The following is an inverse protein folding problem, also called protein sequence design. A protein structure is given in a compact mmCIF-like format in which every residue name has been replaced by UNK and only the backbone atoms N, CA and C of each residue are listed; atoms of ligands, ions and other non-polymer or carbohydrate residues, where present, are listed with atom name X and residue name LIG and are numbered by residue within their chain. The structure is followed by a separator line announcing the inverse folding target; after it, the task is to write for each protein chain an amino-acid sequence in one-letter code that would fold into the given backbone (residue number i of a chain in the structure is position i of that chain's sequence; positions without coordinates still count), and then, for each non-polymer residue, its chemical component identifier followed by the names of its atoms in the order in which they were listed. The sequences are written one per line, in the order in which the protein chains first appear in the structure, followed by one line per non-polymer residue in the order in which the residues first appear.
data_IF_408590796953
#
_entry.id   IF_408590796953
#
_cell.length_a   1.000
_cell.length_b   1.000
_cell.length_c   1.000
_cell.angle_alpha   90.00
_cell.angle_beta   90.00
_cell.angle_gamma   90.00
#
_symmetry.space_group_name_H-M   'P 1'
#
loop_
_entity.id
_entity.type
_entity.pdbx_description
1 polymer ?
#
# COMPACT_ATOMS: atom_id res chain seq x y z
N UNK A 1 80.54 -4.30 -2.37
CA UNK A 1 80.73 -5.15 -2.10
C UNK A 1 79.44 -5.98 -1.48
N UNK A 2 78.81 -7.20 -1.47
CA UNK A 2 79.03 -8.28 -1.04
C UNK A 2 78.71 -7.90 0.84
N UNK A 3 77.95 -8.84 1.01
CA UNK A 3 76.75 -10.18 1.08
C UNK A 3 75.92 -10.02 1.67
N UNK A 4 74.05 -10.46 1.18
CA UNK A 4 74.20 -11.66 1.71
C UNK A 4 74.37 -12.56 3.05
N UNK A 5 72.84 -13.60 3.73
CA UNK A 5 72.16 -13.93 3.24
C UNK A 5 71.44 -14.04 4.89
N UNK A 6 70.52 -14.93 4.86
CA UNK A 6 69.27 -15.43 6.03
C UNK A 6 70.06 -16.89 6.41
N UNK A 7 70.37 -17.48 7.16
CA UNK A 7 69.94 -18.75 7.52
C UNK A 7 69.35 -19.03 9.10
N UNK A 8 68.56 -19.81 9.39
CA UNK A 8 68.08 -20.77 11.00
C UNK A 8 68.81 -21.84 11.42
N UNK A 9 69.27 -21.69 12.88
CA UNK A 9 69.07 -23.21 13.30
C UNK A 9 68.77 -22.91 15.15
N UNK A 10 68.19 -23.88 15.42
CA UNK A 10 67.36 -24.27 16.25
C UNK A 10 68.64 -24.51 17.54
N UNK A 11 68.62 -24.83 19.11
CA UNK A 11 68.74 -26.04 19.86
C UNK A 11 67.98 -26.14 21.23
N UNK A 12 67.61 -27.22 21.06
CA UNK A 12 67.38 -28.15 22.45
C UNK A 12 67.62 -28.31 23.34
N UNK A 13 67.20 -28.67 24.92
CA UNK A 13 66.78 -29.48 26.06
C UNK A 13 65.93 -28.98 26.83
N UNK A 14 64.98 -30.05 27.15
CA UNK A 14 65.17 -31.62 27.31
C UNK A 14 65.39 -32.21 28.16
N UNK A 15 64.19 -31.95 29.52
CA UNK A 15 63.77 -33.16 29.84
C UNK A 15 62.68 -33.12 30.79
N UNK A 16 61.60 -34.22 30.45
CA UNK A 16 60.96 -35.46 31.07
C UNK A 16 61.26 -35.93 32.13
N UNK A 17 60.89 -36.64 32.78
CA UNK A 17 59.88 -37.94 32.60
C UNK A 17 58.89 -37.81 33.74
N UNK A 18 57.40 -38.88 34.01
CA UNK A 18 57.41 -39.89 33.45
C UNK A 18 55.61 -40.42 33.88
N UNK A 19 54.91 -40.90 32.65
CA UNK A 19 54.29 -42.15 32.50
C UNK A 19 53.26 -42.36 33.52
N UNK A 20 52.54 -43.28 33.54
CA UNK A 20 52.22 -44.47 32.18
C UNK A 20 50.54 -44.43 31.54
N UNK A 21 50.15 -44.85 30.55
CA UNK A 21 49.65 -45.61 29.77
C UNK A 21 47.90 -46.14 30.31
N UNK A 22 47.01 -46.71 29.53
CA UNK A 22 47.03 -47.27 28.21
C UNK A 22 45.79 -47.10 27.61
N UNK A 23 45.02 -47.17 26.32
CA UNK A 23 45.52 -48.06 25.62
C UNK A 23 44.98 -48.05 24.35
N UNK A 24 45.14 -48.66 22.87
CA UNK A 24 44.27 -48.59 21.97
C UNK A 24 43.44 -49.81 21.57
N UNK A 25 42.02 -49.33 21.08
CA UNK A 25 41.32 -50.33 20.16
C UNK A 25 40.11 -49.59 19.38
N UNK A 26 40.44 -50.40 18.01
CA UNK A 26 39.61 -50.22 17.01
C UNK A 26 38.30 -50.86 17.09
N UNK A 27 37.10 -50.25 17.03
CA UNK A 27 35.78 -50.72 16.66
C UNK A 27 35.16 -49.78 15.26
N UNK A 28 34.96 -50.86 13.99
CA UNK A 28 34.45 -50.67 12.93
C UNK A 28 32.92 -50.46 13.71
N UNK A 29 32.40 -49.49 13.60
CA UNK A 29 30.84 -49.38 13.68
C UNK A 29 29.82 -49.61 12.27
N UNK A 30 29.26 -50.63 11.95
CA UNK A 30 28.55 -50.80 10.70
C UNK A 30 27.40 -49.75 10.65
N UNK A 31 26.79 -49.50 9.23
CA UNK A 31 25.43 -48.81 9.44
C UNK A 31 24.26 -49.47 9.64
N UNK A 32 23.56 -48.66 11.16
CA UNK A 32 22.43 -48.91 11.01
C UNK A 32 21.23 -48.31 10.90
N UNK A 33 20.42 -48.13 9.89
CA UNK A 33 19.49 -47.01 9.51
C UNK A 33 18.42 -47.26 10.75
N UNK A 34 18.83 -46.26 11.70
CA UNK A 34 17.64 -45.55 12.99
C UNK A 34 16.53 -45.38 12.25
N UNK A 35 14.83 -45.58 11.77
CA UNK A 35 14.48 -45.05 11.42
C UNK A 35 13.80 -43.99 12.79
N UNK A 36 14.18 -42.81 13.24
CA UNK A 36 13.07 -42.12 13.97
C UNK A 36 11.73 -42.14 13.44
N UNK A 37 10.27 -42.50 13.80
CA UNK A 37 9.66 -42.00 13.97
C UNK A 37 9.23 -40.73 14.59
N UNK A 38 8.94 -39.79 14.13
CA UNK A 38 8.25 -38.67 15.22
C UNK A 38 6.89 -38.88 15.10
N UNK A 39 6.60 -38.82 16.45
CA UNK A 39 5.21 -39.26 17.18
C UNK A 39 4.77 -37.72 17.17
N UNK A 40 3.86 -37.79 16.44
CA UNK A 40 3.16 -36.10 15.98
C UNK A 40 1.93 -36.16 17.24
N UNK A 41 1.59 -35.22 18.28
CA UNK A 41 0.91 -34.68 19.11
C UNK A 41 0.20 -33.81 18.60
N UNK A 42 -1.13 -34.90 17.95
CA UNK A 42 -2.72 -33.69 17.51
C UNK A 42 -2.83 -32.72 18.26
N UNK A 43 -2.91 -32.79 19.96
CA UNK A 43 -3.12 -32.26 20.55
C UNK A 43 -2.57 -30.50 20.45
N UNK A 44 -1.77 -30.40 19.81
CA UNK A 44 -1.39 -28.63 19.33
C UNK A 44 -2.31 -28.12 18.37
N UNK A 45 -3.28 -29.13 17.59
CA UNK A 45 -4.10 -28.49 16.77
C UNK A 45 -5.43 -28.15 17.08
N UNK A 46 -5.62 -28.01 18.63
CA UNK A 46 -7.12 -27.19 19.17
C UNK A 46 -6.54 -26.71 19.99
N UNK A 47 -5.64 -25.78 19.85
CA UNK A 47 -5.50 -24.55 20.58
C UNK A 47 -6.24 -23.51 20.38
N UNK A 48 -7.02 -22.46 21.08
CA UNK A 48 -7.48 -21.61 20.40
C UNK A 48 -6.64 -21.06 20.17
N UNK A 49 -6.63 -20.43 18.13
CA UNK A 49 -5.78 -20.22 17.37
C UNK A 49 -6.38 -18.05 18.02
N UNK A 50 -5.34 -17.88 18.97
CA UNK A 50 -4.81 -16.19 19.54
C UNK A 50 -5.26 -15.66 17.87
N UNK A 51 -6.27 -14.89 17.94
CA UNK A 51 -6.74 -13.50 16.94
C UNK A 51 -5.58 -12.79 16.90
N UNK A 52 -4.70 -12.99 16.26
CA UNK A 52 -3.05 -12.03 16.17
C UNK A 52 -4.03 -10.68 15.68
N UNK A 53 -3.85 -9.77 16.29
CA UNK A 53 -5.01 -8.29 16.08
C UNK A 53 -4.10 -8.03 14.64
N UNK A 54 -4.80 -6.97 14.08
CA UNK A 54 -3.81 -6.28 12.74
C UNK A 54 -1.94 -6.01 13.05
N UNK A 55 -1.48 -6.71 13.40
CA UNK A 55 -0.17 -6.70 14.05
C UNK A 55 0.81 -5.83 13.52
N UNK A 56 0.99 -5.06 14.10
CA UNK A 56 2.23 -3.92 13.53
C UNK A 56 1.75 -3.39 12.29
N UNK A 57 0.13 -3.56 11.77
CA UNK A 57 0.27 -3.03 9.95
C UNK A 57 -0.40 -1.75 10.51
N UNK A 58 -0.01 -0.76 9.66
CA UNK A 58 -0.84 0.76 9.49
C UNK A 58 -1.77 0.38 8.57
N UNK A 59 -1.22 0.07 7.42
CA UNK A 59 -1.71 -0.05 6.14
C UNK A 59 -1.21 -1.12 5.40
N UNK A 60 -2.58 -2.06 4.50
CA UNK A 60 -1.94 -2.75 3.48
C UNK A 60 -2.95 -3.02 2.01
N UNK A 61 -2.71 -3.09 1.12
CA UNK A 61 -3.74 -3.51 -0.05
C UNK A 61 -2.53 -4.59 -0.80
N UNK A 62 -3.83 -5.44 -1.34
CA UNK A 62 -3.37 -6.73 -1.82
C UNK A 62 -4.15 -6.44 -3.23
N UNK A 63 -4.70 -5.54 -3.58
CA UNK A 63 -5.35 -5.28 -4.72
C UNK A 63 -6.88 -5.85 -5.02
N UNK A 64 -6.85 -7.04 -4.35
CA UNK A 64 -8.07 -8.04 -4.89
C UNK A 64 -9.28 -7.61 -4.35
N UNK A 65 -9.28 -6.37 -3.25
CA UNK A 65 -10.84 -5.85 -3.26
C UNK A 65 -11.42 -5.22 -4.65
N UNK A 66 -12.70 -4.85 -4.52
CA UNK A 66 -13.01 -4.11 -5.36
C UNK A 66 -13.17 -2.69 -5.80
N UNK A 67 -12.23 -2.47 -4.94
CA UNK A 67 -11.36 -0.95 -4.66
C UNK A 67 -10.29 -0.67 -4.48
N UNK A 68 -9.04 -0.23 -5.07
CA UNK A 68 -7.78 -0.27 -4.52
C UNK A 68 -7.26 1.52 -4.68
N UNK A 69 -6.33 1.36 -3.61
CA UNK A 69 -5.61 2.40 -3.05
C UNK A 69 -6.82 3.62 -2.54
N UNK A 70 -7.52 2.78 -1.77
CA UNK A 70 -9.32 3.80 -1.79
C UNK A 70 -9.46 4.28 0.01
N UNK A 71 -8.26 4.59 0.93
CA UNK A 71 -7.92 4.80 1.76
C UNK A 71 -6.32 5.32 2.58
N UNK A 72 -6.31 6.54 2.86
CA UNK A 72 -4.68 6.67 3.28
C UNK A 72 -3.79 6.95 2.15
N UNK A 73 -3.97 7.37 0.86
CA UNK A 73 -3.43 6.86 -0.51
C UNK A 73 -4.24 8.28 -1.02
N UNK A 74 -3.37 8.97 -1.97
CA UNK A 74 -3.17 10.37 -2.90
C UNK A 74 -2.57 9.53 -3.93
N UNK A 75 -3.81 9.56 -5.33
CA UNK A 75 -3.02 9.40 -6.31
C UNK A 75 -2.41 10.56 -7.15
N UNK A 76 -0.98 10.64 -7.80
CA UNK A 76 0.00 11.53 -8.51
C UNK A 76 -0.58 10.90 -10.21
N UNK A 77 -1.34 11.33 -10.70
CA UNK A 77 -1.50 11.27 -12.30
C UNK A 77 -2.34 11.52 -12.98
N UNK A 78 -1.94 11.85 -14.44
CA UNK A 78 -2.89 12.87 -15.08
C UNK A 78 -3.65 12.22 -15.95
N UNK A 79 -3.32 10.88 -16.32
CA UNK A 79 -4.15 9.70 -17.07
C UNK A 79 -4.88 8.72 -16.63
N UNK A 80 -6.09 8.23 -17.43
CA UNK A 80 -6.68 7.25 -17.17
C UNK A 80 -6.27 5.76 -16.94
N UNK A 81 -5.07 5.69 -18.07
CA UNK A 81 -4.56 4.84 -17.69
C UNK A 81 -2.75 4.33 -16.72
N UNK A 82 -3.20 5.52 -16.15
CA UNK A 82 -1.43 5.38 -15.18
C UNK A 82 -1.89 4.88 -14.46
N UNK A 83 -2.77 4.57 -13.55
CA UNK A 83 -2.87 4.07 -12.89
C UNK A 83 -3.88 3.23 -12.39
N UNK A 84 -3.95 1.93 -12.90
CA UNK A 84 -5.07 0.95 -13.16
C UNK A 84 -4.64 -0.59 -11.99
N UNK A 85 -6.05 -1.50 -12.29
CA UNK A 85 -5.55 -2.96 -11.80
C UNK A 85 -5.24 -3.76 -13.04
N UNK A 86 -4.41 -4.64 -13.02
CA UNK A 86 -4.46 -5.86 -14.38
C UNK A 86 -4.61 -7.10 -13.72
N UNK A 87 -4.99 -8.56 -14.26
CA UNK A 87 -4.69 -9.98 -14.02
C UNK A 87 -3.58 -10.54 -14.08
N UNK A 88 -2.69 -9.84 -15.01
CA UNK A 88 -1.64 -10.31 -15.38
C UNK A 88 -0.43 -9.06 -15.87
N UNK A 89 0.47 -9.50 -15.35
CA UNK A 89 1.27 -10.33 -14.13
C UNK A 89 0.90 -10.07 -12.51
N UNK A 90 0.44 -10.82 -12.14
CA UNK A 90 0.25 -10.47 -10.71
C UNK A 90 0.94 -11.10 -9.47
N UNK A 91 1.08 -11.30 -8.46
CA UNK A 91 2.33 -11.81 -7.48
C UNK A 91 1.89 -12.58 -6.64
N UNK A 92 0.10 -12.06 -5.66
CA UNK A 92 -0.13 -12.43 -4.77
C UNK A 92 -1.72 -12.77 -5.37
N UNK A 93 -2.37 -13.49 -5.09
CA UNK A 93 -3.95 -13.75 -5.70
C UNK A 93 -3.97 -13.51 -7.34
N UNK A 94 -4.47 -12.58 -7.76
CA UNK A 94 -5.40 -12.69 -9.44
C UNK A 94 -5.44 -11.09 -9.88
N UNK A 95 -4.60 -10.23 -8.92
CA UNK A 95 -4.15 -8.88 -9.75
C UNK A 95 -3.21 -8.05 -9.32
N UNK A 96 -3.01 -7.17 -9.76
CA UNK A 96 -2.07 -6.37 -9.27
C UNK A 96 -2.10 -4.48 -9.76
N UNK A 97 -1.18 -4.14 -9.50
CA UNK A 97 -0.93 -2.31 -9.92
C UNK A 97 -0.43 -2.15 -10.59
N UNK A 98 -1.06 -1.85 -11.98
CA UNK A 98 0.05 -1.39 -12.96
C UNK A 98 0.08 0.61 -13.36
N UNK A 99 1.44 0.80 -13.00
CA UNK A 99 1.64 2.20 -12.95
C UNK A 99 1.92 2.17 -14.54
N UNK A 100 1.75 3.13 -15.77
CA UNK A 100 1.97 3.58 -16.59
C UNK A 100 2.48 4.81 -16.61
N UNK A 101 3.53 5.30 -17.44
CA UNK A 101 3.91 6.79 -17.51
C UNK A 101 4.71 6.84 -18.87
N UNK A 102 4.26 7.78 -19.76
CA UNK A 102 4.74 8.12 -21.08
C UNK A 102 5.28 9.58 -20.96
N UNK A 103 6.44 9.62 -21.83
CA UNK A 103 6.69 11.35 -22.06
C UNK A 103 5.77 12.30 -22.41
N UNK A 104 5.20 12.08 -23.29
CA UNK A 104 3.48 12.55 -23.71
C UNK A 104 2.66 12.67 -21.78
N UNK A 105 2.95 12.31 -21.11
CA UNK A 105 1.63 12.59 -20.06
C UNK A 105 1.99 13.76 -19.78
N UNK A 106 1.01 14.71 -19.07
CA UNK A 106 0.75 16.12 -18.55
C UNK A 106 1.60 16.27 -17.11
N UNK A 107 2.39 16.62 -17.22
CA UNK A 107 3.05 16.98 -15.28
C UNK A 107 1.49 16.99 -14.56
N UNK A 108 1.96 16.67 -13.48
CA UNK A 108 1.19 16.59 -12.19
C UNK A 108 2.09 16.40 -10.98
N UNK A 109 1.95 17.47 -9.62
CA UNK A 109 2.40 17.88 -8.33
C UNK A 109 3.90 18.23 -8.84
N UNK A 110 4.38 19.10 -10.23
CA UNK A 110 5.39 19.69 -10.71
C UNK A 110 6.41 18.49 -11.55
N UNK A 111 6.04 17.67 -12.43
CA UNK A 111 6.65 16.85 -13.38
C UNK A 111 6.10 15.54 -13.53
N UNK A 112 6.25 14.66 -14.62
CA UNK A 112 5.88 14.00 -15.22
C UNK A 112 5.84 12.56 -14.21
N UNK A 113 4.54 12.03 -13.98
CA UNK A 113 4.58 11.05 -12.70
C UNK A 113 3.57 10.48 -12.72
N UNK A 114 3.33 8.92 -12.72
CA UNK A 114 2.68 8.05 -12.02
C UNK A 114 3.27 7.87 -10.75
N UNK A 115 2.21 7.92 -9.54
CA UNK A 115 2.84 7.56 -7.89
C UNK A 115 1.61 7.65 -7.61
N UNK A 116 1.38 6.42 -6.31
CA UNK A 116 1.07 6.71 -5.32
C UNK A 116 1.63 7.30 -4.27
N UNK A 117 0.84 8.15 -3.21
CA UNK A 117 1.73 9.18 -2.61
C UNK A 117 0.97 9.21 -0.92
N UNK A 118 1.19 8.53 0.08
CA UNK A 118 0.57 8.25 1.46
C UNK A 118 0.91 9.88 1.95
N UNK A 119 0.54 10.07 3.39
CA UNK A 119 0.84 11.08 4.18
C UNK A 119 2.17 11.05 4.52
N UNK A 120 2.66 12.36 5.21
CA UNK A 120 3.55 12.44 6.38
C UNK A 120 3.46 11.62 7.24
N UNK A 121 4.91 10.73 7.52
CA UNK A 121 5.19 9.85 8.37
C UNK A 121 5.06 10.55 9.91
N UNK A 122 4.00 9.78 10.84
CA UNK A 122 3.76 11.01 12.31
C UNK A 122 5.41 10.28 13.19
N UNK A 123 5.46 8.75 13.28
CA UNK A 123 6.69 8.39 13.75
C UNK A 123 7.85 8.09 12.71
N UNK A 124 8.97 8.55 12.93
CA UNK A 124 9.90 8.29 11.75
C UNK A 124 10.24 7.11 11.90
N UNK A 125 10.25 5.91 12.66
CA UNK A 125 10.30 4.33 12.67
C UNK A 125 9.39 4.07 11.93
N UNK A 126 9.74 3.29 10.59
CA UNK A 126 8.64 2.29 9.62
C UNK A 126 9.31 1.55 9.28
N UNK A 127 8.43 0.52 8.55
CA UNK A 127 8.25 -0.43 7.72
C UNK A 127 7.56 -0.20 6.37
N UNK A 128 8.05 -0.53 5.60
CA UNK A 128 7.53 -0.57 4.24
C UNK A 128 7.60 -1.42 3.46
N UNK A 129 6.95 -2.36 2.83
CA UNK A 129 7.07 -3.26 1.98
C UNK A 129 6.10 -3.76 0.28
N UNK A 130 6.36 -4.21 -0.99
CA UNK A 130 6.03 -4.39 -2.22
C UNK A 130 6.34 -5.47 -2.48
N UNK A 131 5.93 -5.96 -3.50
CA UNK A 131 6.28 -6.89 -4.80
C UNK A 131 6.23 -5.48 -5.86
N UNK A 132 7.16 -6.25 -6.56
CA UNK A 132 7.62 -4.98 -7.96
C UNK A 132 8.09 -6.17 -8.92
N UNK A 133 7.43 -5.74 -10.04
CA UNK A 133 7.51 -5.90 -11.77
C UNK A 133 7.76 -5.56 -12.67
N UNK A 134 9.00 -5.35 -13.69
CA UNK A 134 8.74 -4.37 -14.52
C UNK A 134 9.52 -5.02 -16.39
N UNK A 135 7.85 -5.22 -16.73
CA UNK A 135 8.75 -5.84 -18.07
C UNK A 135 9.43 -4.67 -18.76
N UNK A 136 10.32 -5.87 -19.55
CA UNK A 136 11.04 -5.16 -20.30
C UNK A 136 10.59 -4.69 -21.46
N UNK A 137 9.90 -5.05 -22.02
CA UNK A 137 9.48 -4.47 -23.40
C UNK A 137 8.91 -3.00 -23.02
N UNK A 138 8.30 -2.81 -21.99
CA UNK A 138 7.85 -1.13 -21.91
C UNK A 138 8.93 -0.77 -20.15
N UNK A 139 9.93 -1.27 -19.89
CA UNK A 139 10.80 -1.11 -19.12
C UNK A 139 11.90 -0.89 -19.56
N UNK A 140 12.68 -0.48 -20.93
CA UNK A 140 13.31 -0.61 -21.78
C UNK A 140 15.06 -0.27 -21.51
N UNK A 141 15.76 -0.38 -21.71
CA UNK A 141 17.22 0.46 -21.22
C UNK A 141 16.86 1.65 -21.20
N UNK A 142 17.66 2.50 -20.24
CA UNK A 142 17.77 4.04 -20.59
C UNK A 142 18.70 4.02 -19.60
N UNK A 143 19.75 5.45 -19.71
CA UNK A 143 20.90 5.84 -19.42
C UNK A 143 20.21 7.29 -18.39
N UNK A 144 19.55 7.50 -18.49
CA UNK A 144 18.48 8.62 -17.56
C UNK A 144 18.01 7.55 -16.66
N UNK A 145 18.02 7.92 -15.11
CA UNK A 145 17.23 7.69 -14.05
C UNK A 145 16.01 7.57 -13.92
N UNK A 146 14.73 6.75 -13.51
CA UNK A 146 13.42 6.95 -12.87
C UNK A 146 13.58 6.61 -11.52
N UNK A 147 13.13 7.29 -11.01
CA UNK A 147 12.38 7.25 -8.88
C UNK A 147 11.54 6.04 -9.28
N UNK A 148 11.60 5.58 -8.61
CA UNK A 148 10.54 4.09 -8.41
C UNK A 148 10.01 4.22 -7.04
N UNK A 149 10.47 4.72 -6.11
CA UNK A 149 10.12 4.72 -4.91
C UNK A 149 10.98 5.78 -3.84
N UNK A 150 10.24 7.14 -3.63
CA UNK A 150 11.13 8.71 -2.64
C UNK A 150 10.32 8.31 -1.63
N UNK A 151 10.89 9.28 -0.38
CA UNK A 151 10.42 9.63 0.98
C UNK A 151 10.48 10.52 0.52
N UNK A 152 9.73 12.11 0.23
CA UNK A 152 9.99 13.46 0.00
C UNK A 152 9.30 14.37 1.17
N UNK A 153 9.99 15.14 1.67
CA UNK A 153 10.28 16.26 2.62
C UNK A 153 9.67 17.58 2.24
N UNK A 154 9.46 18.11 1.10
CA UNK A 154 9.04 18.98 0.44
C UNK A 154 9.79 20.20 0.20
N UNK A 155 9.85 21.50 0.22
CA UNK A 155 11.27 22.42 0.01
C UNK A 155 11.29 23.46 -1.19
N UNK A 156 10.67 22.36 -2.39
CA UNK A 156 11.05 22.39 -3.33
C UNK A 156 12.46 21.46 -3.84
N UNK A 157 12.97 21.03 -2.57
CA UNK A 157 13.99 19.72 -2.39
C UNK A 157 13.91 18.34 -3.54
N UNK A 158 15.21 18.04 -4.21
CA UNK A 158 15.32 16.27 -4.55
C UNK A 158 14.76 15.15 -2.93
N UNK A 159 13.81 14.44 -3.57
CA UNK A 159 14.28 13.84 -1.96
C UNK A 159 14.82 13.66 -1.81
N UNK A 160 15.57 13.31 -0.42
CA UNK A 160 16.53 13.17 0.81
C UNK A 160 16.71 11.60 0.63
N UNK A 161 16.10 10.51 0.21
CA UNK A 161 16.09 9.05 0.51
C UNK A 161 15.12 8.69 -0.82
N UNK A 162 16.00 8.16 -2.02
CA UNK A 162 14.74 7.51 -2.75
C UNK A 162 15.38 6.10 -3.55
N UNK A 163 14.53 5.00 -4.14
CA UNK A 163 15.14 4.38 -5.01
C UNK A 163 14.76 4.81 -6.51
N UNK A 164 16.09 4.15 -7.40
CA UNK A 164 16.36 4.80 -8.73
C UNK A 164 16.60 4.07 -9.29
N UNK A 165 16.30 3.79 -10.82
CA UNK A 165 16.57 2.33 -11.77
C UNK A 165 17.31 3.30 -12.59
N UNK A 166 18.78 2.97 -13.21
CA UNK A 166 19.43 3.73 -14.27
C UNK A 166 20.39 2.77 -14.76
N UNK A 167 20.56 2.66 -16.38
CA UNK A 167 21.07 1.56 -16.56
C UNK A 167 21.18 0.37 -16.74
N UNK A 168 19.42 0.27 -16.61
CA UNK A 168 19.58 -1.61 -15.80
C UNK A 168 20.01 -2.01 -14.55
N UNK A 169 20.27 -1.09 -13.45
CA UNK A 169 20.53 -1.09 -12.07
C UNK A 169 19.96 -0.53 -10.96
N UNK A 170 19.69 -1.25 -9.96
CA UNK A 170 19.04 -0.41 -8.85
C UNK A 170 19.90 0.10 -7.69
N UNK A 171 19.50 1.51 -7.68
CA UNK A 171 20.44 2.28 -6.65
C UNK A 171 19.39 2.93 -5.73
N UNK A 172 20.38 2.75 -4.35
CA UNK A 172 19.54 3.85 -3.67
C UNK A 172 20.35 5.53 -3.30
N UNK A 173 19.56 6.38 -3.41
CA UNK A 173 20.08 7.95 -3.37
C UNK A 173 19.93 8.26 -2.04
N UNK A 174 20.90 8.45 -1.37
CA UNK A 174 20.76 8.95 0.42
C UNK A 174 21.82 10.50 -0.08
N UNK A 175 20.30 11.05 0.41
CA UNK A 175 21.31 13.43 0.54
C UNK A 175 21.74 13.04 -0.74
N UNK A 176 21.86 12.87 -1.16
CA UNK A 176 22.82 13.10 -2.70
C UNK A 176 23.22 12.08 -3.29
N UNK A 177 23.87 11.54 -2.40
CA UNK A 177 25.23 10.05 -2.83
C UNK A 177 24.21 8.59 -3.35
N UNK A 178 25.09 8.19 -4.23
CA UNK A 178 24.59 7.05 -4.98
C UNK A 178 24.85 5.75 -4.42
N UNK A 179 24.40 4.46 -3.91
CA UNK A 179 24.76 3.51 -3.55
C UNK A 179 24.17 2.28 -4.46
N UNK A 180 24.81 2.02 -5.07
CA UNK A 180 24.72 0.74 -6.66
C UNK A 180 23.65 -0.77 -5.26
N UNK A 181 22.54 -1.06 -5.64
CA UNK A 181 22.30 -2.42 -4.79
C UNK A 181 22.19 -3.62 -5.88
N UNK A 182 22.71 -3.66 -6.76
CA UNK A 182 22.80 -4.61 -7.53
C UNK A 182 22.17 -4.11 -9.51
N UNK A 183 21.77 -5.51 -10.14
CA UNK A 183 20.90 -5.43 -11.06
C UNK A 183 19.58 -5.29 -10.81
N UNK A 184 19.10 -4.30 -11.73
CA UNK A 184 17.04 -4.39 -11.73
C UNK A 184 16.77 -5.41 -12.31
N UNK A 185 16.47 -6.67 -12.09
CA UNK A 185 15.71 -7.70 -13.20
C UNK A 185 14.64 -7.32 -13.81
N UNK A 186 14.43 -7.81 -14.94
CA UNK A 186 13.27 -7.57 -15.75
C UNK A 186 12.69 -8.80 -15.84
N UNK A 187 11.37 -8.65 -16.22
CA UNK A 187 10.28 -9.70 -16.50
C UNK A 187 10.31 -10.77 -15.27
N UNK A 188 10.48 -10.13 -13.99
CA UNK A 188 10.42 -10.75 -12.77
C UNK A 188 10.12 -10.04 -11.57
N UNK A 189 9.19 -11.04 -10.93
CA UNK A 189 9.10 -10.24 -9.78
C UNK A 189 10.33 -10.64 -8.68
N UNK A 190 9.94 -9.14 -7.86
CA UNK A 190 10.93 -9.04 -6.50
C UNK A 190 10.49 -7.98 -5.84
N UNK A 191 10.11 -9.42 -4.27
CA UNK A 191 9.70 -8.98 -2.64
C UNK A 191 10.46 -7.87 -2.33
N UNK A 192 10.48 -6.62 -2.13
CA UNK A 192 11.50 -5.58 -1.33
C UNK A 192 10.46 -5.48 -0.11
N UNK A 193 11.41 -5.80 1.18
CA UNK A 193 11.28 -4.76 2.52
C UNK A 193 11.51 -4.02 3.05
N UNK A 194 11.84 -2.90 3.50
CA UNK A 194 12.85 -1.81 3.95
C UNK A 194 12.28 -1.28 5.30
N UNK A 195 13.37 -1.38 6.46
CA UNK A 195 13.19 -0.86 7.49
C UNK A 195 14.01 0.82 7.85
N UNK A 196 12.70 1.69 7.91
CA UNK A 196 13.66 2.98 7.85
C UNK A 196 13.65 3.50 9.07
N UNK A 197 14.63 3.59 9.95
CA UNK A 197 14.43 5.08 10.86
C UNK A 197 15.08 6.44 10.48
N UNK A 198 14.32 7.27 10.35
CA UNK A 198 14.66 8.36 9.87
C UNK A 198 15.21 9.18 10.51
N UNK A 199 16.25 9.93 10.19
CA UNK A 199 16.94 11.00 11.21
C UNK A 199 17.78 11.88 9.93
N UNK A 200 18.42 13.01 10.56
CA UNK A 200 19.27 14.09 9.91
C UNK A 200 20.35 13.65 10.62
N UNK A 201 20.70 13.10 11.56
CA UNK A 201 21.84 12.53 12.50
C UNK A 201 22.28 11.62 12.06
N UNK A 202 23.26 11.09 13.44
CA UNK A 202 23.74 9.49 13.41
C UNK A 202 22.70 8.53 13.39
N UNK A 203 21.51 9.06 14.48
CA UNK A 203 20.48 7.57 14.50
C UNK A 203 19.79 7.45 13.91
N UNK A 204 19.66 7.47 12.57
CA UNK A 204 19.37 6.82 11.48
C UNK A 204 19.93 5.11 10.99
N UNK A 205 18.55 4.45 10.67
CA UNK A 205 18.64 3.14 9.82
C UNK A 205 17.87 3.52 8.52
N UNK A 206 18.76 2.56 7.79
CA UNK A 206 17.90 2.23 6.34
C UNK A 206 18.49 0.32 6.19
N UNK A 207 17.46 -0.31 6.26
CA UNK A 207 17.81 -1.88 6.14
C UNK A 207 16.90 -2.09 5.08
N UNK A 208 17.45 -3.29 3.96
CA UNK A 208 16.31 -3.35 2.59
C UNK A 208 16.63 -4.73 2.76
N UNK A 209 15.69 -5.43 2.25
CA UNK A 209 15.96 -6.72 2.10
C UNK A 209 15.02 -6.88 0.58
N UNK A 210 15.78 -7.86 -0.36
CA UNK A 210 15.21 -7.97 -1.84
C UNK A 210 14.72 -9.76 -1.87
N UNK A 211 13.90 -10.05 -1.96
CA UNK A 211 13.75 -12.04 -2.05
C UNK A 211 14.19 -13.08 -0.59
N UNK A 212 14.02 -12.00 0.68
CA UNK A 212 14.46 -12.28 1.54
C UNK A 212 16.06 -11.92 1.96
N UNK A 213 16.93 -11.34 1.53
CA UNK A 213 18.02 -11.15 0.98
C UNK A 213 18.36 -10.61 1.33
N UNK A 214 19.34 -9.90 2.35
CA UNK A 214 19.17 -8.22 3.34
C UNK A 214 20.90 -7.56 2.02
N UNK A 215 19.82 -6.69 1.52
CA UNK A 215 20.86 -6.06 0.36
C UNK A 215 21.45 -5.05 0.94
N UNK A 216 20.65 -3.73 1.93
CA UNK A 216 20.97 -2.58 2.77
C UNK A 216 21.29 -3.03 4.16
N UNK A 217 22.10 -2.47 4.80
CA UNK A 217 22.13 -2.43 6.47
C UNK A 217 22.87 -1.28 6.29
N UNK A 218 22.42 0.25 6.78
CA UNK A 218 23.20 1.48 6.83
C UNK A 218 22.75 2.21 8.06
N UNK A 219 23.23 2.52 8.91
CA UNK A 219 23.55 3.73 9.86
C UNK A 219 23.36 5.13 9.19
N UNK A 220 23.47 6.14 10.48
CA UNK A 220 23.44 7.28 9.97
C UNK A 220 22.37 7.85 8.77
N UNK A 221 22.57 9.52 8.73
CA UNK A 221 21.87 10.55 8.02
C UNK A 221 21.27 10.00 6.82
N UNK A 222 19.74 10.23 6.83
CA UNK A 222 18.78 9.65 5.65
C UNK A 222 17.90 10.81 5.40
N UNK A 223 17.19 11.75 5.95
CA UNK A 223 16.24 12.80 6.03
C UNK A 223 17.05 14.22 6.38
N UNK A 224 16.54 15.26 5.46
CA UNK A 224 17.57 16.41 5.79
C UNK A 224 16.31 17.16 7.22
N UNK A 225 17.14 17.73 7.92
CA UNK A 225 16.35 18.41 9.07
C UNK A 225 15.48 19.16 8.73
N UNK A 226 14.22 19.10 9.62
CA UNK A 226 12.73 19.72 9.39
C UNK A 226 13.22 21.52 9.76
N UNK A 227 12.92 21.97 8.66
CA UNK A 227 13.00 23.48 8.81
C UNK A 227 11.99 24.20 7.67
N UNK A 228 11.43 25.23 8.40
CA UNK A 228 10.60 26.16 6.73
C UNK A 228 9.61 24.73 6.17
N UNK A 229 9.79 24.98 4.96
CA UNK A 229 8.77 24.05 4.24
C UNK A 229 9.62 22.42 3.75
N UNK A 230 10.51 22.11 4.59
CA UNK A 230 11.02 20.42 4.79
C UNK A 230 10.16 20.23 6.29
N UNK A 231 9.25 19.31 5.70
CA UNK A 231 8.33 18.48 6.38
C UNK A 231 8.79 16.91 6.95
N UNK A 232 7.78 16.26 7.31
CA UNK A 232 8.44 14.58 7.65
C UNK A 232 8.33 14.14 6.41
N UNK A 233 9.12 12.74 6.12
CA UNK A 233 9.22 12.11 4.90
C UNK A 233 7.55 11.49 4.50
N UNK A 234 7.66 11.94 3.41
CA UNK A 234 6.34 11.09 2.80
C UNK A 234 6.65 10.15 2.18
N UNK A 235 6.03 8.79 2.31
CA UNK A 235 6.48 7.72 1.00
C UNK A 235 5.79 7.75 0.01
N UNK A 236 6.26 7.63 -1.36
CA UNK A 236 5.78 7.72 -2.67
C UNK A 236 6.53 6.55 -3.58
N UNK A 237 5.10 5.89 -3.92
CA UNK A 237 5.73 4.34 -5.22
C UNK A 237 5.33 4.87 -6.66
N UNK A 238 5.95 4.17 -7.69
CA UNK A 238 5.14 4.54 -8.71
C UNK A 238 5.98 5.01 -9.84
N UNK A 239 6.25 5.61 -10.62
CA UNK A 239 7.13 6.15 -11.14
C UNK A 239 7.30 7.76 -11.63
N UNK A 240 8.59 8.46 -11.66
CA UNK A 240 8.94 9.53 -11.73
C UNK A 240 10.03 10.35 -12.36
N UNK A 241 10.02 10.60 -13.89
CA UNK A 241 11.14 10.49 -14.54
C UNK A 241 11.10 12.22 -14.66
N UNK A 242 11.94 12.54 -14.07
CA UNK A 242 12.18 14.07 -14.51
C UNK A 242 12.80 14.55 -15.55
N UNK A 243 13.31 14.03 -16.11
CA UNK A 243 14.16 13.97 -17.51
C UNK A 243 12.32 14.24 -18.70
N UNK A 244 11.48 13.98 -18.29
CA UNK A 244 10.44 13.49 -19.28
C UNK A 244 9.69 15.14 -18.85
N UNK A 245 9.78 15.89 -17.83
CA UNK A 245 9.17 17.33 -17.88
C UNK A 245 9.54 18.06 -18.87
N UNK A 246 8.22 19.05 -18.90
CA UNK A 246 8.58 19.98 -20.35
C UNK A 246 8.05 19.38 -21.40
N UNK A 247 9.05 19.34 -22.64
CA UNK A 247 8.83 18.73 -23.57
C UNK A 247 10.18 17.88 -23.77
N UNK A 248 10.62 17.14 -22.34
CA UNK A 248 11.92 16.61 -22.12
C UNK A 248 11.26 14.83 -22.73
N UNK A 249 11.99 13.92 -23.11
CA UNK A 249 12.11 12.37 -23.90
C UNK A 249 14.08 11.74 -23.81
N UNK A 250 13.46 10.64 -23.55
CA UNK A 250 15.04 9.99 -23.57
C UNK A 250 15.25 8.88 -24.29
N UNK A 251 16.14 7.55 -24.30
CA UNK A 251 16.17 6.69 -25.19
C UNK A 251 14.63 6.05 -25.28
N UNK A 252 13.53 6.69 -24.27
CA UNK A 252 12.84 5.82 -24.38
C UNK A 252 11.59 6.74 -24.08
N UNK A 253 10.21 6.40 -24.18
CA UNK A 253 8.65 7.12 -24.55
C UNK A 253 7.60 6.01 -23.31
N UNK A 254 8.06 5.40 -23.03
CA UNK A 254 7.10 4.77 -21.76
C UNK A 254 7.85 4.38 -20.48
N UNK A 255 7.11 3.83 -19.74
CA UNK A 255 7.74 3.18 -18.31
C UNK A 255 6.11 2.76 -17.56
N UNK A 256 6.52 1.05 -17.93
CA UNK A 256 5.30 0.50 -16.97
C UNK A 256 6.06 0.07 -15.72
N UNK A 257 5.44 -0.45 -14.61
CA UNK A 257 6.17 -0.69 -13.36
C UNK A 257 4.61 -1.67 -12.86
N UNK A 258 4.52 -2.84 -12.34
CA UNK A 258 3.69 -3.48 -11.56
C UNK A 258 3.95 -3.36 -10.04
N UNK A 259 2.46 -3.02 -9.07
CA UNK A 259 3.35 -3.33 -7.63
C UNK A 259 2.24 -4.25 -6.90
N UNK A 260 2.59 -4.91 -6.03
CA UNK A 260 1.35 -6.09 -5.38
C UNK A 260 1.79 -6.22 -3.98
N UNK A 261 0.84 -6.90 -3.36
CA UNK A 261 0.83 -6.89 -1.63
C UNK A 261 1.47 -5.93 -1.20
N UNK A 262 1.17 -4.71 -1.50
CA UNK A 262 2.16 -3.43 -0.52
C UNK A 262 1.44 -3.19 0.70
N UNK A 263 2.19 -2.81 1.59
CA UNK A 263 2.01 -2.86 3.20
C UNK A 263 3.17 -1.71 3.71
N UNK A 264 2.47 -0.91 4.96
CA UNK A 264 2.95 -0.22 5.63
C UNK A 264 3.11 -0.43 7.35
N UNK A 265 4.35 -0.72 7.72
CA UNK A 265 4.19 -1.03 9.28
C UNK A 265 4.99 -0.10 10.36
N UNK A 266 4.46 -0.61 11.25
CA UNK A 266 4.51 0.71 12.38
C UNK A 266 5.91 0.30 13.09
N UNK A 267 5.69 0.79 13.93
CA UNK A 267 7.88 0.55 14.79
C UNK A 267 7.79 -0.39 15.11
N UNK A 268 7.16 -1.25 15.51
CA UNK A 268 7.22 -2.93 16.17
C UNK A 268 7.22 -3.50 14.93
N UNK A 269 6.87 -3.69 13.58
CA UNK A 269 6.46 -4.43 12.84
C UNK A 269 8.25 -5.34 12.37
N UNK A 270 8.29 -6.55 11.92
CA UNK A 270 9.49 -7.37 11.51
C UNK A 270 9.36 -7.61 10.22
N UNK A 271 10.43 -8.22 9.62
CA UNK A 271 10.54 -8.54 8.71
C UNK A 271 9.37 -9.71 8.41
N UNK A 272 8.83 -10.49 9.17
CA UNK A 272 8.02 -11.72 8.85
C UNK A 272 6.17 -11.10 8.68
N UNK A 273 6.43 -10.00 9.38
CA UNK A 273 4.63 -9.01 9.26
C UNK A 273 5.03 -8.34 8.14
N UNK A 274 6.07 -7.70 7.17
CA UNK A 274 5.81 -7.10 5.90
C UNK A 274 5.79 -7.84 4.82
N UNK A 275 7.05 -9.23 4.56
CA UNK A 275 7.37 -9.97 3.63
C UNK A 275 5.97 -10.12 2.86
N UNK A 276 6.62 -9.83 1.44
CA UNK A 276 5.08 -10.02 0.57
C UNK A 276 5.09 -11.81 -0.27
N UNK A 277 3.74 -12.28 0.00
CA UNK A 277 3.87 -13.54 -0.05
C UNK A 277 3.53 -14.01 -1.72
N UNK A 278 4.29 -14.96 -2.61
CA UNK A 278 4.28 -15.18 -3.82
C UNK A 278 3.24 -16.18 -3.87
N UNK A 279 2.35 -16.16 -4.72
CA UNK A 279 0.82 -17.31 -4.72
C UNK A 279 -0.32 -17.27 -4.11
N UNK A 280 -1.28 -17.81 -4.28
CA UNK A 280 -2.52 -17.56 -3.20
C UNK A 280 -3.90 -17.78 -3.80
N UNK A 281 -4.47 -18.97 -3.90
CA UNK A 281 -5.95 -19.08 -4.22
C UNK A 281 -6.42 -17.99 -2.94
N UNK A 282 -7.21 -17.33 -3.24
CA UNK A 282 -7.68 -16.43 -2.15
C UNK A 282 -9.14 -17.19 -1.99
N UNK A 283 -9.68 -18.11 -0.67
CA UNK A 283 -10.72 -18.81 -0.95
C UNK A 283 -11.54 -17.19 -1.09
N UNK A 284 -13.32 -17.82 -2.11
CA UNK A 284 -14.15 -16.81 -1.88
C UNK A 284 -14.06 -16.06 -0.68
N UNK A 285 -14.61 -15.27 -0.78
CA UNK A 285 -15.08 -14.38 0.96
C UNK A 285 -16.55 -15.16 1.23
N UNK A 286 -16.83 -15.86 2.20
CA UNK A 286 -18.04 -16.41 2.48
C UNK A 286 -19.17 -16.27 1.91
N UNK A 287 -19.66 -16.92 0.80
CA UNK A 287 -21.01 -16.63 0.09
C UNK A 287 -21.99 -17.30 1.53
N UNK A 288 -22.98 -16.26 2.19
CA UNK A 288 -23.75 -16.64 3.29
C UNK A 288 -25.30 -15.78 2.87
N UNK A 289 -25.94 -16.41 2.19
CA UNK A 289 -27.15 -15.96 2.01
C UNK A 289 -27.54 -17.29 2.87
N UNK A 290 -28.88 -16.57 3.81
CA UNK A 290 -30.01 -17.43 4.45
C UNK A 290 -30.37 -18.38 5.59
N UNK A 291 -30.06 -17.94 6.75
CA UNK A 291 -30.72 -18.76 7.58
C UNK A 291 -30.91 -20.17 8.20
N UNK A 292 -30.06 -20.20 9.16
CA UNK A 292 -30.87 -21.32 10.16
C UNK A 292 -29.90 -20.61 11.44
N UNK A 293 -30.87 -20.25 12.43
CA UNK A 293 -30.48 -20.00 13.61
C UNK A 293 -30.37 -20.78 15.11
N UNK A 294 -29.05 -20.37 15.41
CA UNK A 294 -28.45 -20.66 16.36
C UNK A 294 -27.82 -19.77 17.63
N UNK A 295 -28.21 -20.04 19.02
CA UNK A 295 -28.10 -18.63 19.66
C UNK A 295 -26.67 -18.56 20.22
N UNK A 296 -25.62 -17.94 19.91
CA UNK A 296 -24.86 -17.84 21.25
C UNK A 296 -24.26 -16.20 21.32
N UNK A 297 -25.30 -15.66 22.59
CA UNK A 297 -24.98 -14.09 22.95
C UNK A 297 -23.37 -13.42 22.88
N UNK A 298 -23.87 -12.32 21.80
CA UNK A 298 -22.42 -11.78 22.06
C UNK A 298 -23.26 -10.52 22.35
N UNK A 299 -22.34 -9.44 22.81
CA UNK A 299 -22.53 -7.66 23.20
C UNK A 299 -22.38 -7.09 22.22
N UNK A 300 -23.28 -6.24 21.74
CA UNK A 300 -22.98 -5.37 20.24
C UNK A 300 -22.10 -4.43 20.44
N UNK A 301 -20.97 -4.43 19.55
CA UNK A 301 -20.00 -3.41 19.28
C UNK A 301 -20.83 -2.31 18.43
N UNK A 302 -21.39 -1.41 18.84
CA UNK A 302 -22.16 -0.20 17.83
C UNK A 302 -21.43 0.39 16.91
N UNK A 303 -21.31 -0.33 15.43
CA UNK A 303 -20.64 0.58 14.75
C UNK A 303 -21.56 1.23 13.98
N UNK A 304 -20.69 2.67 13.23
CA UNK A 304 -21.65 3.72 12.56
C UNK A 304 -21.59 3.03 11.43
N UNK A 305 -22.31 3.15 10.70
CA UNK A 305 -22.45 3.17 9.00
C UNK A 305 -24.09 3.83 8.50
N UNK A 306 -23.47 3.94 7.31
CA UNK A 306 -24.86 4.39 5.92
C UNK A 306 -25.48 2.85 5.64
N UNK A 307 -26.59 3.18 6.38
CA UNK A 307 -27.36 1.68 6.19
C UNK A 307 -28.32 1.95 4.86
N UNK A 308 -28.65 3.11 4.33
CA UNK A 308 -29.46 3.19 3.05
C UNK A 308 -28.95 4.91 2.56
N UNK A 309 -29.99 4.71 1.16
CA UNK A 309 -29.54 6.35 -0.18
C UNK A 309 -30.93 6.23 0.06
N UNK A 310 -31.64 7.31 0.39
CA UNK A 310 -33.33 7.59 -0.11
C UNK A 310 -32.85 8.84 -1.42
N UNK A 311 -33.55 8.80 -1.97
CA UNK A 311 -33.48 10.16 -3.28
C UNK A 311 -35.37 10.43 -2.60
N UNK A 312 -34.80 12.11 -2.36
CA UNK A 312 -35.70 12.85 -1.73
C UNK A 312 -36.05 13.42 -3.16
N UNK A 313 -37.26 14.19 -2.81
CA UNK A 313 -38.11 15.19 -3.72
C UNK A 313 -38.15 16.01 -3.12
N UNK A 314 -37.12 16.92 -3.19
CA UNK A 314 -36.67 18.51 -2.80
C UNK A 314 -37.65 19.76 -2.72
N UNK A 315 -38.82 19.65 -4.06
CA UNK A 315 -39.80 20.77 -4.21
C UNK A 315 -41.03 20.18 -3.30
N UNK A 316 -40.95 18.70 -2.00
CA UNK A 316 -42.07 18.44 -1.10
C UNK A 316 -41.08 17.67 0.12
N UNK A 317 -39.86 18.11 0.40
CA UNK A 317 -38.93 17.30 1.59
C UNK A 317 -39.02 16.01 1.42
N UNK A 318 -39.71 15.27 0.77
CA UNK A 318 -40.07 13.70 0.95
C UNK A 318 -39.76 12.70 0.67
N UNK A 319 -38.90 11.76 1.16
CA UNK A 319 -38.14 10.34 0.51
C UNK A 319 -39.41 10.15 -0.31
N UNK A 320 -38.97 9.13 -1.33
CA UNK A 320 -39.41 8.53 -2.66
C UNK A 320 -39.28 7.17 -2.40
N UNK A 321 -38.22 7.17 -2.79
CA UNK A 321 -37.85 5.69 -2.64
C UNK A 321 -36.08 5.85 -2.19
N UNK A 322 -35.73 4.01 -2.11
CA UNK A 322 -34.69 3.86 -1.72
C UNK A 322 -33.78 3.80 -3.13
N UNK A 323 -32.56 3.91 -3.14
CA UNK A 323 -31.45 3.74 -4.56
C UNK A 323 -30.92 2.45 -3.99
N UNK A 324 -30.94 1.34 -4.95
CA UNK A 324 -30.21 0.24 -5.41
C UNK A 324 -29.04 0.10 -5.56
N UNK A 325 -27.85 -0.01 -5.59
CA UNK A 325 -26.61 -0.20 -6.65
C UNK A 325 -27.09 -1.05 -7.80
N UNK A 326 -26.77 -0.08 -8.93
CA UNK A 326 -26.95 -0.42 -10.32
C UNK A 326 -28.36 0.09 -10.58
N UNK A 327 -29.24 0.89 -9.80
CA UNK A 327 -30.64 0.82 -10.06
C UNK A 327 -30.97 1.90 -11.52
N UNK A 328 -31.65 2.46 -12.18
CA UNK A 328 -32.28 3.20 -13.23
C UNK A 328 -33.23 3.86 -12.55
N UNK A 329 -33.36 5.27 -12.29
CA UNK A 329 -33.98 6.09 -11.60
C UNK A 329 -34.87 6.68 -12.85
N UNK A 330 -36.09 7.03 -13.57
CA UNK A 330 -36.67 8.08 -13.84
C UNK A 330 -37.06 9.01 -13.44
N UNK A 331 -37.03 10.59 -13.69
CA UNK A 331 -37.30 11.33 -13.53
C UNK A 331 -39.02 11.21 -14.07
N UNK A 332 -39.05 11.58 -15.06
CA UNK A 332 -40.55 11.76 -15.60
C UNK A 332 -41.52 10.62 -14.84
N UNK A 333 -40.87 9.57 -14.64
CA UNK A 333 -41.68 8.61 -13.96
C UNK A 333 -42.10 8.57 -12.77
N UNK A 334 -41.48 9.24 -11.98
CA UNK A 334 -41.63 9.86 -10.56
C UNK A 334 -41.90 10.64 -10.37
N UNK A 335 -42.17 11.50 -12.17
CA UNK A 335 -42.29 13.39 -11.93
C UNK A 335 -41.78 14.21 -11.16
N UNK A 336 -40.40 13.86 -10.93
CA UNK A 336 -39.52 14.68 -10.19
C UNK A 336 -38.57 15.70 -11.15
N UNK A 337 -38.85 16.85 -10.75
CA UNK A 337 -38.10 18.05 -11.32
C UNK A 337 -36.84 18.10 -10.78
N UNK A 338 -37.00 18.37 -9.59
CA UNK A 338 -35.58 19.04 -8.55
C UNK A 338 -35.15 17.46 -7.52
N UNK A 339 -34.35 17.07 -7.11
CA UNK A 339 -34.02 16.32 -6.40
C UNK A 339 -32.50 16.31 -5.16
N UNK A 340 -32.65 16.00 -4.08
CA UNK A 340 -31.19 15.49 -3.76
C UNK A 340 -31.20 13.70 -2.82
N UNK A 341 -30.22 13.60 -2.74
CA UNK A 341 -30.06 12.49 -1.46
C UNK A 341 -29.60 12.34 -0.60
N UNK A 342 -30.53 11.64 0.19
CA UNK A 342 -29.94 11.68 1.92
C UNK A 342 -29.73 9.88 2.02
N UNK A 343 -28.60 10.32 3.31
CA UNK A 343 -27.80 9.39 3.65
C UNK A 343 -28.71 8.30 5.19
N UNK A 344 -29.23 7.05 5.03
CA UNK A 344 -29.89 6.64 6.37
C UNK A 344 -28.80 6.30 7.17
N UNK A 345 -28.45 6.63 8.08
CA UNK A 345 -27.19 5.83 9.01
C UNK A 345 -27.82 5.25 10.37
N UNK A 346 -26.99 4.09 10.82
CA UNK A 346 -27.11 3.91 12.09
C UNK A 346 -26.59 5.65 13.09
N UNK A 347 -27.55 5.28 14.10
CA UNK A 347 -27.19 6.05 16.02
C UNK A 347 -25.59 6.49 15.93
N UNK A 348 -25.23 7.27 16.70
CA UNK A 348 -24.43 8.44 16.76
C UNK A 348 -23.43 8.84 15.54
N UNK A 349 -23.60 9.12 14.90
CA UNK A 349 -23.14 9.52 13.49
C UNK A 349 -23.48 10.99 13.88
N UNK A 350 -22.37 11.98 13.52
CA UNK A 350 -22.29 13.37 13.97
C UNK A 350 -22.21 14.22 12.42
N UNK A 351 -21.15 13.81 11.49
CA UNK A 351 -21.33 13.87 10.23
C UNK A 351 -21.28 12.65 8.95
N UNK A 352 -21.95 13.17 7.84
CA UNK A 352 -21.65 12.28 6.52
C UNK A 352 -20.69 12.86 5.46
N UNK A 353 -19.76 12.06 4.96
CA UNK A 353 -19.00 13.16 3.81
C UNK A 353 -19.78 12.22 2.56
N UNK A 354 -20.17 13.16 1.40
CA UNK A 354 -20.45 12.48 0.31
C UNK A 354 -19.80 12.58 -0.65
N UNK A 355 -19.16 11.47 -1.59
CA UNK A 355 -18.98 11.88 -2.87
C UNK A 355 -19.48 11.37 -4.09
N UNK A 356 -19.90 12.12 -4.82
CA UNK A 356 -20.85 11.87 -6.13
C UNK A 356 -19.48 12.16 -7.43
N UNK A 357 -19.59 10.34 -8.14
CA UNK A 357 -18.65 11.26 -9.41
C UNK A 357 -19.57 10.58 -10.65
N UNK A 358 -19.51 10.61 -11.74
CA UNK A 358 -20.14 10.09 -13.26
C UNK A 358 -20.22 11.78 -13.32
N UNK A 359 -21.77 11.58 -13.84
CA UNK A 359 -21.89 12.69 -15.32
C UNK A 359 -22.14 13.78 -14.39
N UNK A 360 -21.97 14.32 -13.14
CA UNK A 360 -21.95 15.45 -12.67
C UNK A 360 -20.39 15.16 -11.49
N UNK A 361 -19.62 15.72 -10.67
CA UNK A 361 -19.33 15.29 -9.62
C UNK A 361 -19.76 16.23 -8.49
N UNK A 362 -18.96 15.64 -7.06
CA UNK A 362 -19.63 16.57 -6.20
C UNK A 362 -18.63 16.09 -4.89
N UNK A 363 -17.57 16.62 -3.50
CA UNK A 363 -17.74 16.51 -2.53
C UNK A 363 -18.17 17.56 -1.57
N UNK A 364 -19.24 16.91 -0.81
CA UNK A 364 -19.80 17.49 0.14
C UNK A 364 -19.31 16.61 1.38
N UNK A 365 -19.52 17.23 2.75
CA UNK A 365 -19.26 16.70 4.24
C UNK A 365 -20.83 17.65 4.89
N UNK A 366 -21.67 16.85 5.22
CA UNK A 366 -22.79 17.01 6.30
C UNK A 366 -22.87 17.12 7.51
N UNK A 367 -22.81 17.73 8.49
CA UNK A 367 -22.63 18.34 9.69
C UNK A 367 -23.80 18.13 10.65
N UNK A 368 -25.02 18.14 9.52
CA UNK A 368 -26.18 18.13 10.61
C UNK A 368 -26.85 16.88 10.43
N UNK A 369 -27.83 16.29 10.95
CA UNK A 369 -28.77 15.15 10.67
C UNK A 369 -30.14 15.80 10.18
N UNK A 370 -30.80 15.72 8.83
CA UNK A 370 -30.89 14.84 8.25
C UNK A 370 -29.74 15.10 6.91
N UNK A 371 -28.41 14.22 7.16
CA UNK A 371 -27.51 14.46 6.15
C UNK A 371 -28.06 13.95 4.90
N UNK A 372 -27.64 14.76 3.95
CA UNK A 372 -27.54 14.87 2.49
C UNK A 372 -26.65 15.31 1.45
N UNK A 373 -26.64 14.64 0.17
CA UNK A 373 -25.38 15.01 -0.56
C UNK A 373 -25.32 16.60 -1.22
N UNK A 374 -26.76 17.23 -1.26
CA UNK A 374 -26.54 18.52 -1.58
C UNK A 374 -26.76 19.90 -0.31
N UNK A 375 -26.38 19.33 0.81
CA UNK A 375 -27.15 19.50 1.80
C UNK A 375 -28.53 19.83 2.42
N UNK A 376 -29.04 19.49 3.88
CA UNK A 376 -30.08 20.76 4.04
C UNK A 376 -30.26 21.53 5.07
N UNK A 377 -31.46 22.00 5.92
CA UNK A 377 -31.08 22.87 6.78
C UNK A 377 -31.15 22.27 8.27
N UNK A 378 -30.63 21.10 8.34
CA UNK A 378 -30.85 20.56 9.99
C UNK A 378 -32.40 20.29 10.63
N UNK A 379 -33.03 19.98 9.39
CA UNK A 379 -34.86 20.18 9.99
C UNK A 379 -35.50 19.58 8.76
N UNK A 380 -34.92 18.95 7.64
CA UNK A 380 -35.26 18.60 6.45
C UNK A 380 -36.03 19.19 5.14
N UNK A 381 -35.08 20.43 5.18
CA UNK A 381 -35.47 20.86 3.78
C UNK A 381 -34.47 20.33 2.98
N UNK A 382 -34.29 19.71 1.93
CA UNK A 382 -33.69 19.79 0.97
C UNK A 382 -33.38 20.26 -0.18
N UNK A 383 -33.90 21.24 -0.22
CA UNK A 383 -33.96 22.09 -1.90
C UNK A 383 -32.83 23.24 -1.75
N UNK A 384 -31.60 22.16 -1.52
CA UNK A 384 -30.31 22.45 -1.84
C UNK A 384 -29.55 22.41 -2.99
N UNK A 385 -28.89 23.56 -3.30
CA UNK A 385 -27.72 23.40 -4.96
C UNK A 385 -28.85 23.42 -6.05
N UNK A 386 -27.51 22.83 -6.85
CA UNK A 386 -28.44 23.16 -7.84
C UNK A 386 -28.66 22.04 -9.53
N UNK A 387 -28.84 20.38 -8.35
CA UNK A 387 -29.02 19.47 -9.05
C UNK A 387 -30.50 19.86 -9.44
N UNK A 388 -31.08 20.42 -10.21
CA UNK A 388 -32.77 20.32 -10.63
C UNK A 388 -32.48 21.11 -12.10
N UNK A 389 -33.06 19.63 -12.74
CA UNK A 389 -32.87 18.33 -12.40
C UNK A 389 -31.21 18.20 -12.87
N UNK A 390 -30.91 16.90 -11.97
CA UNK A 390 -29.91 16.02 -12.57
C UNK A 390 -29.84 15.70 -14.12
N UNK A 391 -28.65 16.27 -14.28
CA UNK A 391 -28.27 15.48 -15.70
C UNK A 391 -28.30 13.71 -15.94
N UNK A 392 -28.99 13.59 -16.95
CA UNK A 392 -28.85 12.22 -16.99
C UNK A 392 -27.71 11.40 -17.48
N UNK A 393 -27.66 10.24 -16.70
CA UNK A 393 -26.41 9.71 -17.04
C UNK A 393 -26.20 8.67 -15.82
N UNK A 394 -25.13 8.12 -15.66
CA UNK A 394 -24.87 7.24 -15.09
C UNK A 394 -23.49 7.82 -13.58
N UNK A 395 -24.40 7.74 -12.27
CA UNK A 395 -23.80 8.72 -11.10
C UNK A 395 -23.09 7.39 -10.28
N UNK A 396 -21.84 7.59 -9.38
CA UNK A 396 -21.53 6.50 -7.95
C UNK A 396 -21.22 7.41 -7.21
N UNK A 397 -22.41 7.38 -6.03
CA UNK A 397 -21.96 7.79 -5.12
C UNK A 397 -21.56 7.36 -3.59
N UNK A 398 -20.64 7.39 -3.12
CA UNK A 398 -19.93 7.26 -1.69
C UNK A 398 -20.63 8.05 -0.81
N UNK A 399 -20.75 7.21 0.73
CA UNK A 399 -21.18 8.01 1.92
C UNK A 399 -20.41 7.75 2.91
N UNK A 400 -19.71 8.37 3.61
CA UNK A 400 -18.67 8.10 5.02
C UNK A 400 -19.12 8.72 6.08
N UNK A 401 -20.04 7.82 6.83
CA UNK A 401 -20.26 8.84 8.39
C UNK A 401 -19.07 8.71 9.31
N UNK A 402 -19.11 9.79 9.96
CA UNK A 402 -18.17 9.92 11.48
C UNK A 402 -19.06 10.59 12.50
N UNK A 403 -18.15 10.04 13.70
CA UNK A 403 -18.28 11.05 14.93
C UNK A 403 -17.10 11.50 15.28
N UNK A 404 -16.52 12.96 15.24
CA UNK A 404 -15.44 12.71 15.21
C UNK A 404 -14.30 12.94 14.60
N UNK A 405 -13.12 11.95 14.85
CA UNK A 405 -12.08 11.45 13.91
C UNK A 405 -12.50 9.81 13.45
N UNK A 406 -13.70 9.84 14.21
CA UNK A 406 -13.85 7.94 13.89
C UNK A 406 -15.09 8.07 12.55
N UNK A 407 -14.31 7.85 11.36
CA UNK A 407 -15.05 7.10 10.17
C UNK A 407 -15.74 5.79 11.04
N UNK A 408 -16.70 5.67 10.41
CA UNK A 408 -17.85 4.04 10.48
C UNK A 408 -17.75 3.63 9.12
N UNK A 409 -18.87 3.07 8.90
CA UNK A 409 -18.66 1.97 7.57
C UNK A 409 -19.36 2.40 6.32
N UNK A 410 -18.80 3.33 5.61
CA UNK A 410 -18.79 4.06 3.92
C UNK A 410 -20.03 3.02 3.68
N UNK A 411 -21.39 3.57 2.90
CA UNK A 411 -22.15 2.82 1.66
C UNK A 411 -21.79 3.31 0.32
N UNK A 412 -21.50 2.54 -0.81
CA UNK A 412 -21.16 3.23 -1.95
C UNK A 412 -22.25 2.43 -2.60
N UNK A 413 -22.85 3.14 -4.23
CA UNK A 413 -23.85 2.91 -4.88
C UNK A 413 -23.79 3.58 -5.90
N UNK A 414 -23.85 2.77 -7.52
CA UNK A 414 -23.94 3.22 -8.82
C UNK A 414 -25.29 3.31 -8.92
N UNK A 415 -25.93 4.61 -9.53
CA UNK A 415 -27.04 4.56 -9.91
C UNK A 415 -27.09 5.34 -11.58
N UNK A 416 -28.02 5.16 -12.27
CA UNK A 416 -28.40 5.99 -13.47
C UNK A 416 -29.48 6.89 -13.68
N UNK A 417 -29.65 8.07 -13.49
CA UNK A 417 -30.55 8.85 -14.05
C UNK A 417 -31.28 9.24 -15.14
N UNK A 418 -31.94 8.57 -15.65
CA UNK A 418 -32.59 8.96 -17.18
C UNK A 418 -33.75 9.94 -16.87
N UNK A 419 -34.68 10.41 -18.11
CA UNK A 419 -35.41 11.32 -18.08
C UNK A 419 -36.76 10.63 -17.74
#
# INVERSE_FOLDING_TARGET
MKTSMRTTTNFIRSNQRLLAASLLMASIVSCKKATIEQTYDERALNAPVSTKAIGNLLWADNLEGASFFSTGVSKQVATSYGITTVSNPAYQGVKSARFELRDTDPEIKNGTRTEISFPETANLNRWYSYAMYAPAAQYKYDTDDDVITQWHQGGGKTPALCLRVKADKLYIRILGTWFDLGVFDKDKWHAYVMHIKHASGSDGLIEIWRDGVKIMNRSGANMYAISGDIHNPNIKMGVYKSNWNGTGTTQTNIRVLYFDDIKIGNENATYADMAPTPGGTVPPPPATDTTTQTTTTLTPSKTMSVTDFKLVNSETEKDVQSIVNGQTISLSKLKLKKVNIRAVVTTDVKNVKFQLSGKQSKTFTDDAAPFALHGDNGSGNFYYGNWNPPATGTYTLKATPSAGTTAGTAKTITFTIVK
#
